data_IF_608071102872
#
_entry.id   IF_608071102872
#
_cell.length_a   1.000
_cell.length_b   1.000
_cell.length_c   1.000
_cell.angle_alpha   90.00
_cell.angle_beta   90.00
_cell.angle_gamma   90.00
#
_symmetry.space_group_name_H-M   'P 1'
#
loop_
_entity.id
_entity.type
_entity.pdbx_description
1 polymer ?
#
# COMPACT_ATOMS: atom_id res chain seq x y z
N UNK A 1 46.62 8.43 -5.89
CA UNK A 1 45.48 8.92 -6.53
C UNK A 1 44.70 7.70 -6.89
N UNK A 2 44.92 6.41 -7.04
CA UNK A 2 44.31 5.25 -7.34
C UNK A 2 43.76 4.23 -6.11
N UNK A 3 44.57 5.15 -4.67
CA UNK A 3 43.74 4.30 -3.51
C UNK A 3 42.32 5.12 -2.77
N UNK A 4 42.31 5.97 -3.85
CA UNK A 4 40.96 6.80 -3.08
C UNK A 4 39.57 6.42 -4.31
N UNK A 5 40.36 5.75 -5.19
CA UNK A 5 38.79 5.91 -6.28
C UNK A 5 38.20 4.59 -5.76
N UNK A 6 38.45 3.51 -5.06
CA UNK A 6 38.05 2.15 -4.26
C UNK A 6 37.13 2.35 -3.34
N UNK A 7 37.50 3.48 -2.61
CA UNK A 7 35.54 3.27 -1.93
C UNK A 7 34.84 4.09 -2.53
N UNK A 8 35.02 5.17 -3.25
CA UNK A 8 33.71 5.58 -4.45
C UNK A 8 33.63 4.96 -5.36
N UNK A 9 34.25 3.92 -5.99
CA UNK A 9 33.67 2.77 -6.64
C UNK A 9 32.13 1.85 -5.91
N UNK A 10 33.22 1.52 -4.66
CA UNK A 10 32.15 0.76 -3.91
C UNK A 10 30.96 1.43 -2.88
N UNK A 11 30.81 2.71 -3.09
CA UNK A 11 29.85 3.56 -2.53
C UNK A 11 28.86 3.92 -3.75
N UNK A 12 29.08 3.64 -4.86
CA UNK A 12 28.18 3.53 -6.02
C UNK A 12 27.78 2.40 -6.06
N UNK A 13 28.68 1.39 -6.32
CA UNK A 13 28.11 -0.16 -6.24
C UNK A 13 27.33 -0.67 -5.23
N UNK A 14 26.90 0.10 -4.02
CA UNK A 14 26.20 -0.31 -2.88
C UNK A 14 24.66 0.51 -3.41
N UNK A 15 24.89 1.85 -3.63
CA UNK A 15 23.53 2.72 -3.64
C UNK A 15 23.08 2.11 -4.89
N UNK A 16 23.95 1.19 -6.07
CA UNK A 16 23.19 0.63 -7.01
C UNK A 16 22.33 -1.18 -6.88
N UNK A 17 23.08 -1.03 -6.14
CA UNK A 17 22.54 -2.68 -5.13
C UNK A 17 21.46 -2.51 -4.18
N UNK A 18 21.49 -1.46 -3.82
CA UNK A 18 20.43 -0.74 -2.72
C UNK A 18 19.21 -0.51 -3.45
N UNK A 19 19.35 0.15 -4.84
CA UNK A 19 18.27 0.76 -5.81
C UNK A 19 17.73 -0.88 -6.25
N UNK A 20 18.57 -1.19 -6.67
CA UNK A 20 18.11 -2.86 -7.45
C UNK A 20 16.84 -3.70 -6.48
N UNK A 21 17.49 -3.80 -5.34
CA UNK A 21 16.87 -4.45 -4.18
C UNK A 21 15.71 -4.13 -3.51
N UNK A 22 15.34 -2.44 -3.58
CA UNK A 22 13.97 -1.99 -3.64
C UNK A 22 12.95 -2.16 -4.67
N UNK A 23 13.65 -2.04 -5.74
CA UNK A 23 12.50 -2.26 -7.09
C UNK A 23 12.21 -3.82 -6.79
N UNK A 24 12.83 -4.59 -6.51
CA UNK A 24 13.06 -5.92 -6.33
C UNK A 24 11.87 -6.36 -5.94
N UNK A 25 11.94 -5.39 -4.47
CA UNK A 25 10.90 -5.53 -3.37
C UNK A 25 9.62 -5.38 -3.60
N UNK A 26 9.21 -3.78 -4.48
CA UNK A 26 8.69 -3.43 -5.40
C UNK A 26 7.53 -4.38 -5.97
N UNK A 27 8.13 -5.11 -6.74
CA UNK A 27 7.67 -6.16 -7.30
C UNK A 27 6.68 -7.42 -6.96
N UNK A 28 7.94 -8.40 -5.74
CA UNK A 28 7.40 -9.40 -4.66
C UNK A 28 6.66 -9.22 -3.91
N UNK A 29 5.27 -9.56 -3.99
CA UNK A 29 4.21 -8.76 -2.69
C UNK A 29 4.40 -10.30 -2.13
N UNK A 30 5.14 -10.17 -1.09
CA UNK A 30 5.66 -11.81 -0.07
C UNK A 30 6.30 -11.29 1.42
N UNK A 31 4.96 -11.50 2.09
CA UNK A 31 5.00 -11.30 4.04
C UNK A 31 6.90 -11.85 4.28
N UNK A 32 7.09 -12.79 3.31
CA UNK A 32 8.39 -13.59 3.45
C UNK A 32 9.48 -12.88 3.45
N UNK A 33 9.40 -11.95 2.56
CA UNK A 33 10.81 -10.53 1.79
C UNK A 33 10.93 -10.20 3.02
N UNK A 34 11.08 -10.23 4.33
CA UNK A 34 11.64 -9.86 5.40
C UNK A 34 12.61 -10.42 6.49
N UNK A 35 11.96 -11.68 6.21
CA UNK A 35 12.54 -12.79 7.26
C UNK A 35 13.78 -13.70 6.74
N UNK A 36 13.81 -13.78 5.41
CA UNK A 36 14.32 -14.60 4.17
C UNK A 36 15.11 -13.80 3.08
N UNK A 37 14.59 -12.84 2.48
CA UNK A 37 14.72 -12.01 1.47
C UNK A 37 15.61 -11.02 2.01
N UNK A 38 15.17 -10.22 3.14
CA UNK A 38 16.30 -9.49 3.42
C UNK A 38 17.68 -9.35 3.94
N UNK A 39 17.66 -10.43 5.17
CA UNK A 39 18.87 -11.41 5.40
C UNK A 39 19.86 -11.82 3.90
N UNK A 40 18.86 -12.30 3.69
CA UNK A 40 19.91 -12.90 2.03
C UNK A 40 20.90 -11.95 1.38
N UNK A 41 19.80 -10.94 1.04
CA UNK A 41 20.30 -9.50 -0.13
C UNK A 41 21.10 -8.78 0.40
N UNK A 42 21.17 -8.31 2.23
CA UNK A 42 21.95 -7.59 2.40
C UNK A 42 23.15 -8.66 2.81
N UNK A 43 23.01 -9.69 2.97
CA UNK A 43 24.50 -10.48 3.19
C UNK A 43 25.07 -10.64 2.02
N UNK A 44 24.55 -10.88 0.40
CA UNK A 44 25.05 -11.02 -0.37
C UNK A 44 25.64 -9.06 -0.92
N UNK A 45 25.16 -8.20 -0.58
CA UNK A 45 25.84 -6.84 -0.45
C UNK A 45 26.87 -6.50 0.09
N UNK A 46 26.92 -7.59 1.08
CA UNK A 46 28.43 -7.39 2.07
C UNK A 46 29.04 -8.17 1.47
N UNK A 47 28.87 -9.26 1.33
CA UNK A 47 29.95 -10.08 0.16
C UNK A 47 30.37 -9.34 -0.97
N UNK A 48 29.60 -8.53 -1.77
CA UNK A 48 29.89 -8.13 -3.07
C UNK A 48 30.79 -7.18 -2.76
N UNK A 49 30.73 -6.07 -1.61
CA UNK A 49 31.69 -4.96 -1.10
C UNK A 49 33.12 -6.03 -0.34
N UNK A 50 33.09 -7.27 -0.42
CA UNK A 50 34.59 -7.79 0.13
C UNK A 50 35.67 -8.19 -0.62
N UNK A 51 34.74 -8.29 -2.04
CA UNK A 51 35.42 -8.72 -3.39
C UNK A 51 36.53 -7.72 -3.93
N UNK A 52 35.90 -6.41 -3.20
CA UNK A 52 37.18 -5.42 -3.63
C UNK A 52 37.82 -4.58 -2.12
N UNK A 53 38.67 -5.32 -2.04
CA UNK A 53 39.30 -4.87 -0.66
C UNK A 53 39.94 -3.28 -0.76
N UNK A 54 39.99 -2.88 0.23
CA UNK A 54 40.49 -1.55 0.54
C UNK A 54 41.95 -1.93 0.64
N UNK A 55 42.92 -0.74 0.11
CA UNK A 55 44.25 -0.68 -0.46
C UNK A 55 44.84 -0.63 1.59
N UNK A 56 45.98 -1.17 2.00
CA UNK A 56 46.14 -1.11 3.10
C UNK A 56 46.19 -0.02 4.24
N UNK A 57 46.50 1.30 3.53
CA UNK A 57 46.57 2.64 4.27
C UNK A 57 45.00 2.60 4.69
N UNK A 58 44.02 2.31 4.59
CA UNK A 58 42.58 2.41 4.95
C UNK A 58 41.78 1.20 5.58
N UNK A 59 42.65 0.37 6.48
CA UNK A 59 42.58 -0.73 6.39
C UNK A 59 41.58 -1.23 7.94
N UNK A 60 40.76 -0.16 8.25
CA UNK A 60 40.26 -0.70 9.40
C UNK A 60 38.33 -0.03 9.25
N UNK A 61 37.81 0.67 8.59
CA UNK A 61 36.59 1.61 8.30
C UNK A 61 36.52 0.90 6.82
N UNK A 62 35.59 -0.14 6.68
CA UNK A 62 34.93 -0.63 5.10
C UNK A 62 33.72 -0.69 5.21
N UNK A 63 33.08 0.16 3.83
CA UNK A 63 31.91 0.45 3.27
C UNK A 63 30.68 -1.15 3.72
N UNK A 64 31.33 -2.36 3.53
CA UNK A 64 30.35 -3.39 3.68
C UNK A 64 30.09 -3.71 4.93
N UNK A 65 29.95 -2.33 6.06
CA UNK A 65 29.06 -2.94 7.02
C UNK A 65 28.18 -1.40 6.71
N UNK A 66 27.60 -0.93 5.72
CA UNK A 66 26.45 -0.12 5.63
C UNK A 66 25.18 -0.87 5.48
N UNK A 67 25.29 -2.07 4.56
CA UNK A 67 23.91 -2.79 4.46
C UNK A 67 23.83 -3.35 5.64
N UNK A 68 23.88 -3.99 6.39
CA UNK A 68 24.06 -4.15 7.88
C UNK A 68 23.49 -3.18 8.63
N UNK A 69 24.34 -1.73 8.68
CA UNK A 69 23.22 -0.01 9.49
C UNK A 69 22.25 -0.14 9.06
N UNK A 70 21.28 -0.47 7.33
CA UNK A 70 20.20 -0.16 7.07
C UNK A 70 19.42 -1.26 7.64
N UNK A 71 19.85 -2.52 7.34
CA UNK A 71 19.30 -3.62 7.88
C UNK A 71 18.65 -3.87 9.31
N UNK A 72 19.63 -3.02 9.88
CA UNK A 72 19.24 -3.22 11.74
C UNK A 72 17.95 -1.87 11.99
N UNK A 73 18.48 -0.55 11.11
CA UNK A 73 17.30 0.40 11.31
C UNK A 73 16.19 0.15 10.45
N UNK A 74 15.78 -0.68 10.21
CA UNK A 74 14.69 -0.82 9.11
C UNK A 74 14.09 -1.78 9.50
N UNK A 75 14.87 -2.85 9.93
CA UNK A 75 14.03 -4.43 10.58
C UNK A 75 14.44 -4.62 11.75
N UNK A 76 15.15 -4.05 12.35
CA UNK A 76 15.86 -4.45 14.08
C UNK A 76 16.40 -5.42 14.16
N UNK A 77 16.96 -5.55 15.14
CA UNK A 77 17.75 -7.01 15.40
C UNK A 77 18.14 -8.35 15.24
N UNK A 78 16.88 -8.71 14.93
CA UNK A 78 16.60 -10.00 14.37
C UNK A 78 16.99 -10.54 12.81
N UNK A 79 16.79 -9.39 11.98
CA UNK A 79 17.13 -9.95 10.53
C UNK A 79 18.41 -8.73 10.34
N UNK A 80 19.03 -8.03 11.27
CA UNK A 80 20.36 -7.55 10.83
C UNK A 80 21.67 -8.23 11.72
N UNK A 81 21.30 -8.97 12.70
CA UNK A 81 22.23 -10.34 13.07
C UNK A 81 22.09 -11.32 11.72
N UNK A 82 20.79 -12.05 11.61
CA UNK A 82 20.93 -12.47 10.21
C UNK A 82 21.72 -12.69 9.15
N UNK A 83 21.60 -11.37 9.14
CA UNK A 83 22.34 -10.66 7.80
C UNK A 83 23.63 -11.27 7.66
N UNK A 84 24.50 -10.86 8.76
CA UNK A 84 25.76 -11.42 9.36
C UNK A 84 26.21 -12.47 8.99
N UNK A 85 25.37 -13.55 9.11
CA UNK A 85 25.75 -15.39 8.55
C UNK A 85 26.27 -15.27 7.52
N UNK A 86 25.79 -15.04 6.33
CA UNK A 86 26.22 -14.94 4.83
C UNK A 86 27.83 -14.54 4.81
N UNK A 87 28.07 -13.27 4.87
CA UNK A 87 29.05 -12.83 4.59
C UNK A 87 30.39 -13.39 5.81
N UNK A 88 29.89 -14.02 7.16
CA UNK A 88 30.97 -14.59 8.00
C UNK A 88 31.26 -16.19 7.21
N UNK A 89 30.58 -16.74 6.73
CA UNK A 89 30.22 -18.04 6.36
C UNK A 89 31.25 -17.98 4.81
N UNK A 90 31.12 -16.92 3.82
CA UNK A 90 32.18 -16.81 3.12
C UNK A 90 33.28 -16.44 3.18
N UNK A 91 33.55 -15.64 4.28
CA UNK A 91 35.10 -15.80 5.10
C UNK A 91 35.87 -16.80 5.67
N UNK A 92 35.08 -17.73 6.32
CA UNK A 92 35.49 -18.97 6.65
C UNK A 92 35.78 -20.04 5.65
N UNK A 93 34.85 -20.11 4.34
CA UNK A 93 35.40 -20.84 3.27
C UNK A 93 36.28 -20.06 2.00
N UNK A 94 36.54 -18.92 2.02
CA UNK A 94 37.21 -17.99 1.19
C UNK A 94 38.60 -17.55 1.74
N UNK A 95 38.80 -16.85 2.70
CA UNK A 95 39.86 -16.38 3.30
C UNK A 95 40.60 -17.06 4.11
N UNK A 96 41.86 -16.09 4.75
CA UNK A 96 42.79 -16.81 5.53
C UNK A 96 42.21 -17.99 6.82
N UNK A 97 42.31 -18.38 7.49
CA UNK A 97 42.61 -19.15 8.84
C UNK A 97 42.32 -17.78 9.66
N UNK A 98 41.40 -17.98 10.53
CA UNK A 98 40.84 -16.99 11.21
C UNK A 98 39.93 -15.39 10.48
N UNK A 99 39.90 -15.19 9.78
CA UNK A 99 39.67 -13.70 8.87
C UNK A 99 37.75 -13.77 8.86
N UNK A 100 37.38 -15.31 8.96
CA UNK A 100 35.66 -15.27 9.10
C UNK A 100 35.46 -14.51 10.12
N UNK A 101 36.49 -15.18 12.21
CA UNK A 101 36.00 -14.22 13.21
C UNK A 101 35.88 -12.87 13.23
N UNK A 102 37.01 -12.11 12.52
CA UNK A 102 36.95 -10.69 12.71
C UNK A 102 36.09 -10.25 11.98
N UNK A 103 35.67 -10.80 10.85
CA UNK A 103 34.74 -10.67 10.30
C UNK A 103 33.28 -10.50 10.55
N UNK A 104 32.86 -11.35 11.50
CA UNK A 104 31.50 -11.80 12.57
C UNK A 104 31.47 -10.61 13.09
N UNK A 105 33.03 -9.89 14.17
CA UNK A 105 33.01 -8.87 15.35
C UNK A 105 33.00 -7.58 14.37
N UNK A 106 33.43 -7.21 13.27
CA UNK A 106 33.07 -6.41 12.43
C UNK A 106 31.83 -6.19 12.05
N UNK A 107 30.96 -7.15 11.75
CA UNK A 107 29.33 -6.83 11.38
C UNK A 107 28.42 -6.91 12.63
N UNK A 108 29.08 -7.75 13.35
CA UNK A 108 27.50 -7.41 15.06
C UNK A 108 27.96 -6.10 15.40
N UNK A 109 28.77 -5.76 15.46
CA UNK A 109 28.93 -4.35 16.30
C UNK A 109 27.86 -3.33 15.04
N UNK A 110 27.81 -3.31 14.13
CA UNK A 110 27.27 -2.56 13.58
C UNK A 110 25.57 -2.85 13.63
N UNK A 111 25.36 -4.38 13.41
CA UNK A 111 23.89 -4.78 13.50
C UNK A 111 23.19 -4.53 14.84
N UNK A 112 23.86 -4.49 16.07
CA UNK A 112 23.79 -4.38 17.06
C UNK A 112 23.21 -2.60 17.51
N UNK A 113 24.30 -1.58 17.25
CA UNK A 113 24.39 -0.10 17.06
C UNK A 113 22.86 0.17 16.43
N UNK A 114 22.85 -0.34 15.03
CA UNK A 114 21.79 0.29 14.30
C UNK A 114 20.79 0.08 14.70
N UNK A 115 20.62 -1.25 15.33
CA UNK A 115 19.06 -1.74 15.95
C UNK A 115 18.60 -1.18 17.02
N UNK A 116 19.42 -0.60 17.86
CA UNK A 116 19.23 0.72 18.86
C UNK A 116 18.73 1.98 17.84
N UNK A 117 18.64 2.22 16.52
CA UNK A 117 17.66 3.48 16.05
C UNK A 117 16.21 2.63 15.45
N UNK A 118 16.14 1.37 16.00
CA UNK A 118 15.36 0.91 15.01
C UNK A 118 13.75 1.15 15.56
N UNK A 119 12.71 1.72 14.73
CA UNK A 119 11.38 1.68 14.83
C UNK A 119 10.29 1.10 14.08
N UNK A 120 9.54 0.63 14.56
CA UNK A 120 8.68 -0.65 13.76
C UNK A 120 7.81 0.55 12.35
N UNK A 121 8.02 1.67 12.49
CA UNK A 121 7.14 2.45 11.27
C UNK A 121 8.21 2.65 10.37
N UNK A 122 9.60 2.15 10.19
CA UNK A 122 10.16 2.58 9.43
C UNK A 122 9.99 1.49 8.18
N UNK A 123 10.00 0.20 9.28
CA UNK A 123 9.79 -1.11 8.49
C UNK A 123 8.65 -1.22 6.98
N UNK A 124 7.63 -0.13 7.85
CA UNK A 124 6.04 -0.30 6.97
C UNK A 124 5.95 0.91 5.85
N UNK A 125 7.24 1.40 6.00
CA UNK A 125 7.44 2.93 5.25
C UNK A 125 6.34 3.82 5.95
N UNK A 126 5.55 4.30 6.74
CA UNK A 126 4.77 5.06 7.06
C UNK A 126 5.71 6.11 7.76
N UNK A 127 6.69 6.29 8.03
CA UNK A 127 7.62 6.79 9.28
C UNK A 127 9.08 7.25 8.28
N UNK A 128 9.24 8.47 7.78
CA UNK A 128 10.84 8.78 7.22
C UNK A 128 11.63 8.13 8.39
N UNK A 129 12.89 7.61 7.61
CA UNK A 129 13.87 7.26 8.61
C UNK A 129 14.81 8.79 8.55
N UNK A 130 15.61 9.79 9.62
CA UNK A 130 15.79 10.72 9.49
C UNK A 130 16.94 10.75 9.78
N UNK A 131 17.85 11.20 8.51
CA UNK A 131 19.05 11.88 8.73
C UNK A 131 20.01 11.31 9.89
N UNK A 132 19.29 12.11 10.95
CA UNK A 132 20.42 12.32 11.97
C UNK A 132 20.37 11.27 12.89
N UNK A 133 19.73 9.94 12.35
CA UNK A 133 20.09 8.49 13.54
C UNK A 133 21.01 8.04 12.18
N UNK A 134 21.61 8.05 11.09
CA UNK A 134 22.36 7.76 9.92
C UNK A 134 24.12 8.40 10.43
N UNK A 135 24.02 9.71 11.03
CA UNK A 135 25.03 10.28 11.11
C UNK A 135 25.16 10.19 12.76
N UNK A 136 24.07 9.71 13.48
CA UNK A 136 24.96 9.09 15.02
C UNK A 136 25.46 7.68 15.01
N UNK A 137 24.90 7.03 13.99
CA UNK A 137 25.25 5.56 13.92
C UNK A 137 27.33 5.60 13.29
N UNK A 138 27.07 6.08 12.45
CA UNK A 138 28.33 5.97 11.68
C UNK A 138 29.24 6.88 12.61
N UNK A 139 28.89 7.78 13.52
CA UNK A 139 30.36 8.36 14.19
C UNK A 139 30.22 7.68 15.31
N UNK A 140 29.67 6.81 15.98
CA UNK A 140 29.58 6.24 17.34
C UNK A 140 30.57 4.48 17.01
N UNK A 141 30.05 4.16 15.51
CA UNK A 141 31.15 3.21 15.01
C UNK A 141 32.54 4.11 14.85
N UNK A 142 32.60 4.75 14.52
CA UNK A 142 33.88 5.78 13.98
C UNK A 142 34.60 5.60 15.56
N UNK A 143 33.66 6.33 16.40
CA UNK A 143 34.58 6.61 18.07
C UNK A 143 35.06 5.22 18.81
N UNK A 144 33.87 4.15 18.37
CA UNK A 144 33.83 2.67 19.06
C UNK A 144 35.62 1.84 18.44
N UNK A 145 35.51 2.31 16.89
CA UNK A 145 36.80 1.82 15.94
C UNK A 145 37.97 2.20 16.67
N UNK A 146 38.13 3.84 16.81
CA UNK A 146 39.43 4.86 17.13
C UNK A 146 39.34 4.49 18.55
N UNK A 147 38.65 3.73 19.29
CA UNK A 147 38.65 3.73 21.06
C UNK A 147 39.36 2.23 20.84
N UNK A 148 39.03 1.09 20.21
CA UNK A 148 39.64 -0.11 20.14
C UNK A 148 41.26 -0.07 19.73
N UNK A 149 41.52 0.99 18.40
CA UNK A 149 43.02 0.51 18.03
C UNK A 149 43.57 1.23 18.72
N UNK A 150 42.93 2.51 19.74
CA UNK A 150 43.95 3.41 20.67
C UNK A 150 44.30 1.99 21.65
N UNK A 151 43.38 1.40 21.97
CA UNK A 151 44.20 0.34 23.12
C UNK A 151 44.83 -1.17 22.94
N UNK A 152 44.87 -1.14 21.31
CA UNK A 152 45.87 -2.57 20.90
C UNK A 152 47.01 -1.77 20.09
N UNK A 153 47.00 -0.77 20.17
CA UNK A 153 48.27 0.31 18.94
C UNK A 153 48.42 1.90 20.40
N UNK A 154 49.98 1.58 20.90
CA UNK A 154 50.16 2.65 21.51
C UNK A 154 50.33 4.26 21.02
N UNK A 155 50.26 3.74 19.81
CA UNK A 155 50.56 5.71 19.05
C UNK A 155 49.85 5.62 17.86
N UNK A 156 49.03 6.72 17.90
CA UNK A 156 48.18 6.81 16.71
C UNK A 156 48.86 8.29 15.78
N UNK A 157 49.13 7.38 14.49
CA UNK A 157 50.06 8.46 13.39
C UNK A 157 49.15 9.26 12.72
N UNK A 158 49.66 10.21 12.18
CA UNK A 158 48.31 11.08 11.78
C UNK A 158 47.89 11.06 10.06
N UNK A 159 48.78 10.11 9.60
CA UNK A 159 48.58 9.41 7.88
C UNK A 159 47.50 8.88 8.34
N UNK A 160 47.15 7.92 9.32
CA UNK A 160 46.01 7.36 9.97
C UNK A 160 44.84 7.88 10.29
N UNK A 161 45.21 8.57 10.96
CA UNK A 161 43.72 9.24 10.95
C UNK A 161 43.34 10.26 10.13
N UNK A 162 43.76 10.85 9.38
CA UNK A 162 43.93 11.33 7.93
C UNK A 162 42.46 10.38 7.17
N UNK A 163 43.06 9.22 7.46
CA UNK A 163 42.41 7.90 6.06
C UNK A 163 41.26 7.66 7.14
N UNK A 164 41.25 7.03 8.22
CA UNK A 164 39.91 7.22 9.29
C UNK A 164 38.78 8.80 8.99
N UNK A 165 39.12 9.21 8.69
CA UNK A 165 38.44 10.38 8.60
C UNK A 165 37.56 10.30 7.19
N UNK A 166 38.67 10.26 6.60
CA UNK A 166 38.03 9.96 4.94
C UNK A 166 37.13 8.79 4.91
N UNK A 167 37.27 8.00 5.65
CA UNK A 167 36.37 6.78 5.04
C UNK A 167 35.16 6.96 6.15
N UNK A 168 35.37 7.78 7.10
CA UNK A 168 33.79 8.13 7.78
C UNK A 168 33.40 9.29 7.14
N UNK A 169 33.96 9.92 6.20
CA UNK A 169 33.20 10.92 5.42
C UNK A 169 32.44 9.82 4.41
N UNK A 170 33.25 9.26 3.69
CA UNK A 170 32.36 8.29 2.26
C UNK A 170 31.39 7.19 2.94
N UNK A 171 31.42 6.98 4.02
CA UNK A 171 30.67 6.21 4.91
C UNK A 171 29.47 6.76 4.95
N UNK A 172 29.75 8.34 6.08
CA UNK A 172 28.38 8.70 6.22
C UNK A 172 27.46 9.66 5.23
N UNK A 173 28.02 10.09 4.11
CA UNK A 173 27.58 10.55 2.63
C UNK A 173 26.89 9.39 1.89
N UNK A 174 27.40 8.22 2.12
CA UNK A 174 26.72 6.79 1.25
C UNK A 174 25.80 6.70 1.81
N UNK A 175 25.69 6.43 3.70
CA UNK A 175 24.49 6.46 4.21
C UNK A 175 23.27 7.05 4.32
N UNK A 176 23.42 8.37 4.18
CA UNK A 176 22.28 9.72 3.88
C UNK A 176 21.84 9.57 2.15
N UNK A 177 22.83 9.13 1.56
CA UNK A 177 22.19 8.71 0.20
C UNK A 177 21.44 7.49 0.21
N UNK A 178 21.68 6.39 1.04
CA UNK A 178 20.48 5.29 1.14
C UNK A 178 19.88 5.27 1.87
N UNK A 179 19.24 6.70 3.06
CA UNK A 179 18.20 7.05 3.77
C UNK A 179 17.52 7.65 3.12
N UNK A 180 17.98 8.39 1.77
CA UNK A 180 17.58 9.60 1.37
C UNK A 180 16.62 8.83 -0.07
N UNK A 181 17.28 7.54 -0.16
CA UNK A 181 16.77 6.73 -1.88
C UNK A 181 15.70 6.28 -1.05
N UNK A 182 15.49 5.69 0.23
CA UNK A 182 14.16 4.80 1.09
C UNK A 182 13.31 5.89 1.30
N UNK A 183 14.00 6.75 1.83
CA UNK A 183 12.52 7.77 2.19
C UNK A 183 11.97 8.25 0.94
N UNK A 184 12.43 8.50 -0.08
CA UNK A 184 12.08 8.94 -1.03
C UNK A 184 10.71 7.80 -1.82
N UNK A 185 11.52 6.23 -2.02
CA UNK A 185 10.62 5.46 -2.82
C UNK A 185 9.87 5.38 -1.35
N UNK A 186 9.31 5.48 -0.57
CA UNK A 186 8.35 5.50 0.54
C UNK A 186 7.32 6.26 0.31
N UNK A 187 7.74 7.41 -0.05
CA UNK A 187 6.77 8.95 -0.26
C UNK A 187 6.16 8.45 -1.51
N UNK A 188 6.89 8.27 -2.69
CA UNK A 188 6.30 7.60 -3.60
C UNK A 188 5.19 6.67 -3.78
N UNK A 189 5.33 6.05 -2.89
CA UNK A 189 4.61 4.61 -2.43
C UNK A 189 3.04 5.56 -1.81
N UNK A 190 2.99 6.54 -0.85
CA UNK A 190 2.36 6.79 -0.03
C UNK A 190 1.52 7.91 -0.96
N UNK A 191 1.78 8.30 -1.69
CA UNK A 191 0.97 9.17 -2.50
C UNK A 191 0.41 8.64 -3.84
N UNK A 192 1.34 7.06 -4.61
CA UNK A 192 0.47 6.73 -5.46
C UNK A 192 -0.42 5.91 -4.91
N UNK A 193 -0.60 5.81 -3.10
CA UNK A 193 -1.93 4.83 -2.51
C UNK A 193 -2.81 5.87 -2.52
N UNK A 194 -2.38 7.20 -2.14
CA UNK A 194 -3.29 8.21 -1.97
C UNK A 194 -4.20 8.71 -3.28
N UNK A 195 -3.49 8.64 -4.41
CA UNK A 195 -4.09 8.76 -5.66
C UNK A 195 -5.04 7.71 -6.05
N UNK A 196 -4.53 6.62 -5.73
CA UNK A 196 -5.56 5.18 -5.92
C UNK A 196 -6.60 5.45 -5.43
N UNK A 197 -6.23 5.89 -4.00
CA UNK A 197 -7.93 6.02 -3.48
C UNK A 197 -8.81 6.71 -3.85
N UNK A 198 -8.25 8.27 -3.70
CA UNK A 198 -8.62 9.46 -4.61
C UNK A 198 -9.54 8.64 -5.87
N UNK A 199 -8.68 8.20 -6.72
CA UNK A 199 -9.31 8.35 -8.44
C UNK A 199 -10.20 6.70 -8.22
N UNK A 200 -10.23 5.88 -7.36
CA UNK A 200 -11.03 5.13 -6.37
C UNK A 200 -12.40 5.22 -5.74
N UNK A 201 -12.70 6.64 -5.01
CA UNK A 201 -13.91 6.61 -4.23
C UNK A 201 -14.24 7.80 -4.64
N UNK A 202 -15.92 7.66 -4.58
CA UNK A 202 -16.64 9.05 -4.71
C UNK A 202 -15.82 10.03 -3.40
N UNK A 203 -15.99 11.48 -4.11
CA UNK A 203 -15.42 12.40 -3.22
C UNK A 203 -16.49 12.61 -1.83
N UNK A 204 -17.54 12.67 -2.39
CA UNK A 204 -19.05 13.48 -1.38
C UNK A 204 -18.99 11.99 -0.24
N UNK A 205 -19.40 11.20 -0.71
CA UNK A 205 -19.74 9.78 -0.07
C UNK A 205 -18.73 8.56 0.43
N UNK A 206 -17.40 8.89 0.22
CA UNK A 206 -16.65 8.15 0.37
C UNK A 206 -16.90 6.64 0.31
N UNK A 207 -18.08 6.15 -1.02
CA UNK A 207 -17.78 4.91 -1.07
C UNK A 207 -17.57 4.67 -2.32
N UNK A 208 -17.07 3.52 -2.69
CA UNK A 208 -16.30 2.96 -4.39
C UNK A 208 -16.77 3.86 -4.97
N UNK A 209 -16.26 4.10 -6.31
CA UNK A 209 -16.81 5.05 -7.74
C UNK A 209 -16.98 3.94 -8.75
N UNK A 210 -17.55 4.35 -10.05
CA UNK A 210 -17.93 3.34 -10.84
C UNK A 210 -16.48 2.96 -11.33
N UNK A 211 -15.50 3.94 -11.47
CA UNK A 211 -14.12 3.29 -12.40
C UNK A 211 -13.86 2.35 -11.23
N UNK A 212 -13.97 2.25 -10.12
CA UNK A 212 -13.67 1.12 -9.11
C UNK A 212 -14.31 -0.29 -9.01
N UNK A 213 -15.81 0.23 -9.27
CA UNK A 213 -16.72 -0.41 -9.48
C UNK A 213 -16.63 -1.90 -10.81
N UNK A 214 -16.36 -1.39 -11.70
CA UNK A 214 -16.60 -2.15 -13.02
C UNK A 214 -15.43 -3.49 -13.30
N UNK A 215 -14.36 -3.20 -12.99
CA UNK A 215 -13.14 -4.48 -12.85
C UNK A 215 -13.68 -5.21 -11.84
N UNK A 216 -14.35 -5.01 -10.60
CA UNK A 216 -14.76 -6.04 -9.57
C UNK A 216 -16.20 -6.71 -10.40
N UNK A 217 -16.88 -5.89 -10.72
CA UNK A 217 -18.11 -6.70 -11.46
C UNK A 217 -17.82 -7.46 -12.50
N UNK A 218 -16.58 -7.13 -13.43
CA UNK A 218 -16.34 -7.49 -14.54
C UNK A 218 -15.41 -8.91 -14.07
N UNK A 219 -14.47 -9.35 -13.12
CA UNK A 219 -13.91 -10.29 -12.60
C UNK A 219 -14.89 -11.34 -11.48
N UNK A 220 -16.41 -10.51 -11.28
CA UNK A 220 -17.50 -11.43 -11.02
C UNK A 220 -18.11 -11.80 -11.71
N UNK A 221 -18.57 -11.56 -12.77
CA UNK A 221 -19.31 -12.17 -13.96
C UNK A 221 -18.74 -12.98 -14.48
N UNK A 222 -17.16 -13.07 -14.94
CA UNK A 222 -16.17 -14.55 -15.06
C UNK A 222 -17.11 -15.29 -14.69
N UNK A 223 -17.14 -15.34 -13.00
CA UNK A 223 -17.44 -16.39 -12.64
C UNK A 223 -18.92 -16.84 -12.48
N UNK A 224 -19.83 -16.14 -13.37
CA UNK A 224 -20.71 -16.56 -14.00
C UNK A 224 -22.04 -16.91 -13.21
N UNK A 225 -21.95 -16.13 -11.99
CA UNK A 225 -23.18 -15.68 -10.90
C UNK A 225 -23.00 -14.72 -10.51
N UNK A 226 -23.66 -13.28 -10.68
CA UNK A 226 -24.05 -11.98 -10.13
C UNK A 226 -25.35 -11.44 -10.92
N UNK A 227 -25.72 -10.76 -9.34
CA UNK A 227 -26.96 -9.63 -9.69
C UNK A 227 -26.35 -7.90 -9.31
N UNK A 228 -26.54 -7.15 -10.48
CA UNK A 228 -26.26 -6.14 -10.05
C UNK A 228 -27.76 -5.29 -9.60
N UNK A 229 -27.72 -4.08 -9.22
CA UNK A 229 -28.98 -3.45 -8.56
C UNK A 229 -28.40 -1.85 -8.78
N UNK A 230 -29.20 -1.51 -9.35
CA UNK A 230 -29.00 0.05 -10.12
C UNK A 230 -30.34 0.61 -8.88
N UNK A 231 -29.86 1.70 -7.76
CA UNK A 231 -30.20 2.10 -6.96
C UNK A 231 -30.53 3.54 -6.73
N UNK A 232 -31.36 4.51 -7.19
CA UNK A 232 -31.91 5.92 -6.84
C UNK A 232 -32.39 6.51 -5.86
N UNK A 233 -32.31 7.70 -5.33
CA UNK A 233 -32.55 8.37 -4.26
C UNK A 233 -34.42 8.94 -4.87
N UNK A 234 -35.28 8.54 -4.14
CA UNK A 234 -36.85 9.27 -4.26
C UNK A 234 -36.77 10.56 -3.87
N UNK A 235 -37.13 11.24 -4.97
CA UNK A 235 -37.45 12.72 -4.55
C UNK A 235 -36.29 13.54 -4.20
N UNK A 236 -34.94 13.28 -4.41
CA UNK A 236 -33.96 14.23 -3.93
C UNK A 236 -34.00 15.30 -4.52
N UNK A 237 -34.43 15.87 -5.97
CA UNK A 237 -34.56 17.08 -6.62
C UNK A 237 -35.26 17.74 -5.80
N UNK A 238 -36.79 17.52 -5.54
CA UNK A 238 -37.54 18.09 -4.33
C UNK A 238 -36.54 18.55 -3.06
N UNK A 239 -36.02 17.47 -2.57
CA UNK A 239 -35.47 17.69 -1.08
C UNK A 239 -34.17 18.87 -1.83
N UNK A 240 -33.50 18.76 -2.55
CA UNK A 240 -32.47 20.13 -2.68
C UNK A 240 -33.14 21.62 -3.15
N UNK A 241 -34.35 21.09 -3.82
CA UNK A 241 -35.51 22.71 -4.52
C UNK A 241 -35.25 22.92 -2.92
N UNK A 242 -35.73 22.32 -1.85
CA UNK A 242 -36.59 22.50 -0.84
C UNK A 242 -35.26 23.30 -0.07
N UNK A 243 -34.34 22.19 0.65
CA UNK A 243 -33.52 22.82 1.53
C UNK A 243 -32.06 23.50 1.28
N UNK A 244 -31.65 23.50 0.29
CA UNK A 244 -30.67 23.72 -0.81
C UNK A 244 -29.39 22.19 -1.17
N UNK A 245 -28.71 22.84 -1.99
CA UNK A 245 -27.20 21.57 -2.38
C UNK A 245 -26.89 21.12 -1.12
N UNK A 246 -26.29 21.80 -0.29
CA UNK A 246 -25.72 21.55 1.31
C UNK A 246 -26.17 20.61 1.98
N UNK A 247 -27.30 20.41 2.31
CA UNK A 247 -28.49 19.55 2.44
C UNK A 247 -28.29 18.50 1.72
N UNK A 248 -28.78 18.23 0.64
CA UNK A 248 -28.95 17.32 -0.06
C UNK A 248 -27.25 16.48 -0.33
N UNK A 249 -26.09 17.07 -0.30
CA UNK A 249 -24.72 16.55 0.13
C UNK A 249 -24.62 16.10 1.33
N UNK A 250 -25.51 16.44 2.62
CA UNK A 250 -25.33 15.60 3.69
C UNK A 250 -26.19 14.49 3.66
N UNK A 251 -27.88 14.48 2.88
CA UNK A 251 -28.56 13.05 3.04
C UNK A 251 -27.80 12.60 1.56
N UNK A 252 -27.01 12.36 1.08
CA UNK A 252 -26.45 11.74 0.08
C UNK A 252 -25.09 10.88 1.05
N UNK A 253 -24.56 11.65 2.06
CA UNK A 253 -23.57 10.84 2.90
C UNK A 253 -24.16 10.28 3.83
N UNK A 254 -25.31 10.30 4.82
CA UNK A 254 -26.17 9.54 5.27
C UNK A 254 -26.71 8.05 4.73
N UNK A 255 -27.03 8.74 3.48
CA UNK A 255 -27.85 7.39 2.44
C UNK A 255 -26.45 6.15 2.47
N UNK A 256 -25.42 6.68 1.77
CA UNK A 256 -24.50 6.48 1.49
C UNK A 256 -23.87 5.48 2.65
N UNK A 257 -23.88 5.74 4.00
CA UNK A 257 -23.46 5.18 4.92
C UNK A 257 -24.81 4.51 5.52
N UNK A 258 -25.81 4.70 5.30
CA UNK A 258 -26.52 3.74 6.00
C UNK A 258 -26.95 2.00 4.86
N UNK A 259 -26.36 2.56 3.43
CA UNK A 259 -26.37 1.11 2.38
C UNK A 259 -25.58 0.62 2.47
N UNK A 260 -24.66 1.19 2.91
CA UNK A 260 -23.07 0.84 3.66
C UNK A 260 -23.10 -0.45 4.28
N UNK A 261 -24.28 -0.24 5.56
CA UNK A 261 -24.22 -0.76 6.68
C UNK A 261 -25.50 -2.38 6.49
N UNK A 262 -25.86 -1.78 5.03
CA UNK A 262 -27.10 -2.53 5.45
C UNK A 262 -27.11 -3.76 4.24
N UNK A 263 -25.40 -3.41 3.33
CA UNK A 263 -25.21 -4.58 2.44
C UNK A 263 -24.59 -5.83 2.89
N UNK A 264 -24.67 -6.87 2.46
CA UNK A 264 -23.90 -8.34 2.81
C UNK A 264 -22.19 -8.35 3.07
N UNK A 265 -21.06 -8.35 3.64
CA UNK A 265 -20.19 -8.38 3.61
C UNK A 265 -19.40 -8.97 2.13
N UNK A 266 -20.12 -9.58 1.58
CA UNK A 266 -19.94 -10.18 0.32
C UNK A 266 -20.20 -9.32 -0.82
N UNK A 267 -20.77 -8.44 -0.79
CA UNK A 267 -21.35 -7.52 -1.96
C UNK A 267 -20.60 -6.35 -1.98
N UNK A 268 -20.35 -5.48 -3.05
CA UNK A 268 -20.22 -4.64 -2.98
C UNK A 268 -20.72 -2.98 -3.85
N UNK A 269 -20.63 -2.09 -3.02
CA UNK A 269 -21.74 -1.34 -3.37
C UNK A 269 -20.77 0.01 -3.59
N UNK A 270 -21.53 1.21 -4.78
CA UNK A 270 -20.42 2.53 -5.58
C UNK A 270 -21.48 3.41 -5.63
N UNK A 271 -20.61 4.63 -5.67
CA UNK A 271 -21.81 5.64 -6.20
C UNK A 271 -21.62 5.69 -8.07
N UNK A 272 -22.83 5.46 -8.26
CA UNK A 272 -23.14 5.23 -9.82
C UNK A 272 -22.37 6.66 -10.40
N UNK A 273 -23.48 7.86 -9.73
CA UNK A 273 -23.28 9.07 -10.26
C UNK A 273 -24.17 9.94 -9.64
N UNK A 274 -24.49 11.34 -9.62
CA UNK A 274 -25.41 12.13 -8.91
C UNK A 274 -25.73 11.42 -7.58
N UNK A 275 -27.68 11.39 -7.64
CA UNK A 275 -28.38 10.49 -6.93
C UNK A 275 -28.20 8.99 -6.66
N UNK A 276 -27.47 8.42 -7.61
CA UNK A 276 -27.56 6.92 -7.98
C UNK A 276 -26.42 6.20 -7.66
N UNK A 277 -26.76 4.91 -7.64
CA UNK A 277 -25.89 4.14 -6.30
C UNK A 277 -25.90 2.50 -7.16
N UNK A 278 -24.68 1.86 -7.32
CA UNK A 278 -24.99 0.63 -7.93
C UNK A 278 -24.17 -0.46 -7.21
N UNK A 279 -24.83 -1.54 -6.97
CA UNK A 279 -24.58 -2.79 -5.79
C UNK A 279 -24.36 -3.96 -6.51
N UNK A 280 -23.20 -4.98 -6.52
CA UNK A 280 -22.83 -5.99 -7.17
C UNK A 280 -23.25 -6.50 -5.81
N UNK A 281 -23.81 -8.11 -6.49
CA UNK A 281 -24.14 -9.18 -5.31
C UNK A 281 -23.78 -10.17 -5.96
N UNK A 282 -23.35 -11.40 -5.40
CA UNK A 282 -23.17 -12.86 -5.51
C UNK A 282 -24.35 -13.25 -5.27
N UNK A 283 -25.83 -13.19 -4.80
CA UNK A 283 -27.00 -14.09 -4.58
C UNK A 283 -27.18 -13.97 -6.16
N UNK A 284 -27.91 -15.23 -6.17
CA UNK A 284 -28.78 -15.21 -7.84
C UNK A 284 -30.04 -15.75 -7.84
N UNK A 285 -30.36 -16.07 -6.44
CA UNK A 285 -31.60 -16.46 -6.40
C UNK A 285 -32.86 -15.77 -6.34
N UNK A 286 -34.02 -15.11 -7.48
CA UNK A 286 -34.49 -14.65 -7.14
C UNK A 286 -35.83 -14.42 -5.49
N UNK A 287 -35.74 -15.05 -5.21
CA UNK A 287 -36.62 -14.91 -3.93
C UNK A 287 -35.93 -14.59 -2.83
N UNK A 288 -34.34 -14.94 -2.89
CA UNK A 288 -33.58 -14.09 -1.84
C UNK A 288 -33.06 -12.60 -2.32
N UNK A 289 -33.03 -12.25 -3.28
CA UNK A 289 -32.82 -10.72 -4.28
C UNK A 289 -34.23 -10.14 -3.68
N UNK A 290 -35.26 -10.60 -3.97
CA UNK A 290 -36.87 -10.21 -3.70
C UNK A 290 -36.55 -9.45 -2.32
N UNK A 291 -36.67 -10.41 -1.41
CA UNK A 291 -36.55 -10.34 0.25
C UNK A 291 -35.29 -9.18 0.55
N UNK A 292 -34.53 -9.62 -0.11
CA UNK A 292 -33.10 -8.29 0.57
C UNK A 292 -33.40 -7.22 -0.23
N UNK A 293 -34.22 -7.01 -1.02
CA UNK A 293 -33.97 -5.50 -2.07
C UNK A 293 -35.36 -5.21 -1.24
N UNK A 294 -36.43 -5.26 -1.05
CA UNK A 294 -37.56 -5.16 -0.26
C UNK A 294 -37.03 -4.75 1.45
N UNK A 295 -36.10 -5.72 1.48
CA UNK A 295 -35.21 -4.85 3.06
C UNK A 295 -34.49 -3.60 3.01
N UNK A 296 -33.75 -3.47 2.07
CA UNK A 296 -32.93 -2.40 1.61
C UNK A 296 -34.07 -1.39 1.75
N UNK A 297 -34.88 -0.98 0.71
CA UNK A 297 -36.42 0.20 0.49
C UNK A 297 -37.00 0.03 2.04
N UNK A 298 -37.43 -0.37 2.70
CA UNK A 298 -37.67 -0.29 3.73
C UNK A 298 -37.08 -0.03 5.12
N UNK A 299 -36.03 -0.17 5.31
CA UNK A 299 -34.62 0.13 6.14
C UNK A 299 -34.22 1.83 5.89
N UNK A 300 -34.24 1.90 4.32
CA UNK A 300 -34.22 3.43 4.13
C UNK A 300 -35.56 4.37 4.34
N UNK A 301 -36.37 3.89 3.93
CA UNK A 301 -37.21 4.75 4.57
C UNK A 301 -37.72 4.70 5.71
N UNK A 302 -37.43 3.91 6.64
CA UNK A 302 -37.22 4.15 7.91
C UNK A 302 -36.62 4.70 9.06
N UNK A 303 -35.15 4.58 8.60
CA UNK A 303 -34.65 5.49 8.67
C UNK A 303 -34.65 6.77 8.57
N UNK A 304 -35.31 7.39 7.43
CA UNK A 304 -35.45 8.52 7.19
C UNK A 304 -36.61 9.16 7.10
N UNK A 305 -38.12 8.32 8.05
CA UNK A 305 -39.34 9.15 8.60
C UNK A 305 -39.32 10.14 8.84
N UNK A 306 -37.91 10.59 10.02
CA UNK A 306 -38.14 11.60 10.23
C UNK A 306 -37.66 12.92 9.51
N UNK A 307 -37.31 12.80 8.69
CA UNK A 307 -36.47 13.99 7.55
C UNK A 307 -37.50 14.71 6.53
N UNK A 308 -39.29 13.64 7.05
CA UNK A 308 -39.92 13.89 5.98
C UNK A 308 -41.02 14.85 6.34
N UNK A 309 -40.44 15.42 7.50
CA UNK A 309 -41.02 16.68 7.94
C UNK A 309 -42.61 16.83 7.87
N UNK A 310 -43.90 16.09 7.21
CA UNK A 310 -44.66 16.21 7.56
C UNK A 310 -45.01 16.29 5.47
N UNK A 311 -44.35 16.00 4.26
CA UNK A 311 -43.99 16.09 3.50
C UNK A 311 -45.09 14.53 2.61
N UNK A 312 -45.50 15.81 1.80
CA UNK A 312 -46.21 14.22 0.83
C UNK A 312 -45.29 13.49 0.33
N UNK A 313 -43.76 13.83 -0.40
CA UNK A 313 -42.58 13.10 -0.66
C UNK A 313 -41.52 13.14 0.55
N UNK A 314 -41.63 11.70 0.80
CA UNK A 314 -40.50 10.99 1.78
C UNK A 314 -39.39 10.84 0.66
N UNK A 315 -38.09 10.40 1.79
CA UNK A 315 -36.79 10.30 1.10
C UNK A 315 -36.93 8.61 1.50
N UNK A 316 -36.79 7.99 0.22
CA UNK A 316 -37.11 6.61 -0.10
C UNK A 316 -35.94 6.18 -0.87
N UNK A 317 -35.62 4.86 -1.48
CA UNK A 317 -35.00 4.41 -2.80
C UNK A 317 -35.73 3.60 -3.38
N UNK A 318 -35.47 3.75 -4.97
CA UNK A 318 -36.59 2.65 -6.15
C UNK A 318 -35.26 1.95 -6.30
N UNK A 319 -35.28 0.97 -6.65
CA UNK A 319 -34.47 -0.23 -6.99
C UNK A 319 -34.56 -0.74 -8.27
N UNK A 320 -34.00 -1.26 -8.89
CA UNK A 320 -34.11 -1.90 -10.62
C UNK A 320 -32.94 -3.32 -10.66
N UNK A 321 -32.96 -4.38 -10.90
CA UNK A 321 -32.31 -5.45 -10.12
C UNK A 321 -32.17 -6.42 -11.85
N UNK A 322 -30.95 -6.69 -12.19
CA UNK A 322 -30.78 -7.88 -13.12
C UNK A 322 -29.67 -8.83 -12.86
N UNK A 323 -30.06 -10.11 -13.36
CA UNK A 323 -29.09 -11.08 -12.72
C UNK A 323 -28.40 -11.71 -13.78
N UNK A 324 -27.42 -12.09 -13.93
CA UNK A 324 -26.72 -12.95 -15.04
C UNK A 324 -26.79 -14.20 -14.59
N UNK A 325 -27.41 -15.47 -15.38
CA UNK A 325 -27.00 -16.71 -15.02
C UNK A 325 -26.15 -17.62 -15.87
N UNK A 326 -25.73 -16.64 -16.81
CA UNK A 326 -24.86 -17.69 -18.02
C UNK A 326 -23.16 -16.52 -18.27
N UNK A 327 -22.50 -17.39 -17.97
CA UNK A 327 -21.31 -16.74 -18.24
C UNK A 327 -21.29 -16.07 -19.56
N UNK A 328 -20.45 -15.31 -19.97
CA UNK A 328 -20.64 -14.25 -21.43
C UNK A 328 -21.71 -13.52 -21.13
N UNK A 329 -22.39 -12.97 -20.86
CA UNK A 329 -23.16 -11.41 -20.58
C UNK A 329 -22.04 -10.47 -20.42
N UNK A 330 -22.56 -9.40 -21.28
CA UNK A 330 -21.76 -8.36 -20.70
C UNK A 330 -21.91 -7.20 -19.50
N UNK A 331 -21.07 -6.86 -19.13
CA UNK A 331 -21.78 -5.90 -17.55
C UNK A 331 -22.47 -4.78 -18.10
N UNK A 332 -22.18 -4.03 -19.30
CA UNK A 332 -22.67 -3.16 -19.68
C UNK A 332 -24.23 -3.27 -19.82
N UNK A 333 -24.50 -4.30 -20.45
CA UNK A 333 -26.14 -4.93 -20.78
C UNK A 333 -26.90 -5.12 -19.04
N UNK A 334 -26.21 -5.85 -18.75
CA UNK A 334 -26.92 -5.91 -17.15
C UNK A 334 -26.69 -4.85 -16.40
N UNK A 335 -26.18 -3.48 -16.40
CA UNK A 335 -26.56 -2.56 -15.37
C UNK A 335 -27.11 -2.14 -16.45
N UNK A 336 -27.73 -1.82 -17.87
CA UNK A 336 -28.58 -1.29 -18.32
C UNK A 336 -29.68 -1.89 -18.49
N UNK A 337 -30.05 -3.42 -17.98
CA UNK A 337 -31.47 -4.05 -17.73
C UNK A 337 -31.93 -3.76 -16.28
N UNK A 338 -30.40 -3.57 -15.46
CA UNK A 338 -31.16 -2.72 -13.65
C UNK A 338 -31.53 -1.52 -13.51
N UNK A 339 -30.79 -0.27 -14.74
CA UNK A 339 -31.66 0.74 -14.88
C UNK A 339 -32.70 0.48 -15.76
N UNK A 340 -33.26 -0.23 -16.54
CA UNK A 340 -34.51 -0.21 -17.33
C UNK A 340 -35.76 -0.34 -16.19
N UNK A 341 -35.10 -1.47 -15.17
CA UNK A 341 -35.73 -2.13 -14.42
C UNK A 341 -35.86 -1.10 -13.05
N UNK A 342 -35.17 -0.04 -13.00
CA UNK A 342 -35.08 0.91 -11.77
C UNK A 342 -36.14 1.78 -12.17
N UNK A 343 -35.99 2.17 -13.13
CA UNK A 343 -37.40 3.43 -14.27
C UNK A 343 -38.74 2.91 -14.41
N UNK A 344 -38.73 1.27 -14.06
CA UNK A 344 -40.25 1.05 -13.40
C UNK A 344 -40.39 0.82 -12.51
N UNK A 345 -39.66 1.00 -11.19
CA UNK A 345 -39.74 1.29 -10.08
C UNK A 345 -40.01 2.42 -9.88
N UNK A 346 -39.53 3.58 -10.27
CA UNK A 346 -39.65 4.81 -10.49
C UNK A 346 -40.99 5.68 -10.67
N UNK A 347 -41.62 4.37 -12.03
CA UNK A 347 -42.64 4.71 -12.69
C UNK A 347 -44.44 4.29 -11.71
N UNK A 348 -44.02 3.24 -11.28
CA UNK A 348 -45.17 2.42 -10.69
C UNK A 348 -45.20 2.84 -8.94
N UNK A 349 -45.19 3.92 -8.64
CA UNK A 349 -44.80 4.79 -7.62
C UNK A 349 -43.77 4.72 -6.46
N UNK A 350 -42.63 4.49 -6.59
CA UNK A 350 -41.41 4.36 -6.24
C UNK A 350 -41.07 3.50 -4.46
N UNK A 351 -39.61 3.46 -4.22
CA UNK A 351 -39.68 3.22 -3.08
C UNK A 351 -40.20 1.43 -2.62
N UNK A 352 -39.86 1.12 -3.92
CA UNK A 352 -39.95 -0.20 -4.33
C UNK A 352 -38.46 -1.11 -4.96
N UNK A 353 -38.21 -2.45 -5.26
CA UNK A 353 -37.32 -3.29 -6.16
C UNK A 353 -38.39 -3.28 -7.75
N UNK A 354 -37.49 -3.54 -8.53
CA UNK A 354 -38.21 -4.26 -9.96
C UNK A 354 -37.29 -5.35 -10.15
N UNK A 355 -37.43 -6.72 -10.31
CA UNK A 355 -36.93 -7.07 -11.51
C UNK A 355 -36.56 -7.07 -12.93
N UNK A 356 -35.98 -7.15 -13.70
CA UNK A 356 -35.83 -6.73 -15.15
C UNK A 356 -36.50 -8.19 -16.08
N UNK A 357 -36.25 -9.04 -15.38
CA UNK A 357 -37.55 -10.43 -15.63
C UNK A 357 -39.16 -10.10 -15.82
N UNK A 358 -39.18 -9.74 -14.77
CA UNK A 358 -40.80 -9.09 -14.58
C UNK A 358 -41.28 -7.86 -15.49
N UNK A 359 -40.07 -6.91 -16.00
CA UNK A 359 -40.72 -5.95 -17.16
C UNK A 359 -41.26 -6.81 -18.23
N UNK A 360 -42.56 -5.65 -18.16
CA UNK A 360 -43.06 -6.20 -19.51
C UNK A 360 -42.61 -5.89 -21.02
N UNK A 361 -41.97 -6.61 -21.58
CA UNK A 361 -41.84 -6.12 -22.98
C UNK A 361 -42.69 -4.94 -23.82
N UNK A 362 -42.65 -3.70 -23.49
CA UNK A 362 -43.31 -3.07 -24.40
C UNK A 362 -42.03 -2.78 -25.16
N UNK A 363 -42.76 -3.29 -26.64
CA UNK A 363 -41.92 -2.85 -27.63
C UNK A 363 -41.43 -1.35 -27.99
N UNK A 364 -40.37 -0.81 -27.89
CA UNK A 364 -40.09 0.57 -27.73
C UNK A 364 -39.82 0.92 -29.75
N UNK A 365 -40.70 0.48 -30.59
CA UNK A 365 -40.60 1.50 -31.79
C UNK A 365 -41.99 2.06 -31.60
N UNK A 366 -41.10 3.51 -31.91
CA UNK A 366 -42.03 4.62 -31.87
C UNK A 366 -41.38 5.06 -30.13
N UNK A 367 -40.45 6.24 -30.67
CA UNK A 367 -40.18 7.42 -31.92
C UNK A 367 -38.75 7.68 -32.34
N UNK A 368 -38.28 7.87 -33.05
CA UNK A 368 -37.42 8.34 -33.39
C UNK A 368 -37.82 9.54 -34.64
#
# INVERSE_FOLDING_TARGET
MNEYLVPLTSACTLVTLNYMAMKVRSKMLIESYEHFLAPLLTGLACIIMMLEPLPEPLGLIDLRSLPIFMAGLRYGLPVALLSTVLPSGFSLLFQESNAWFITAQDLIAPALISSLFHNKEYRSGFLDIPIRHGLLICSFLFLLRLLIHGLLESHLSWPYAGDQLFMLAIMSATFIILIIMVNDENKSWRLQRQLELQANQDGLTKLPNLRSFLPIADNALLKGRVSIFMIDLDNFKQYNDRFGHLEGDQLLREISSVLRHLIHEQDYIARYGGEEFILLSTEIDPLRLRIYAERLCSLVADTFLHKNHGDTAPITISIGISTAEEPQVELTRIISEADHALYESKHRGKNRSTFYKDVPFINQKMNA
#
